data_IF_345323021790
#
_entry.id   IF_345323021790
#
_cell.length_a   1.000
_cell.length_b   1.000
_cell.length_c   1.000
_cell.angle_alpha   90.00
_cell.angle_beta   90.00
_cell.angle_gamma   90.00
#
_symmetry.space_group_name_H-M   'P 1'
#
loop_
_entity.id
_entity.type
_entity.pdbx_description
1 polymer ?
#
# COMPACT_ATOMS: atom_id res chain seq x y z
N UNK A 1 22.56 0.18 7.54
CA UNK A 1 22.00 0.31 9.24
C UNK A 1 20.85 -0.72 9.40
N UNK A 2 21.08 -1.39 10.96
CA UNK A 2 20.09 -2.44 11.40
C UNK A 2 19.01 -1.60 12.21
N UNK A 3 17.49 -2.03 11.63
CA UNK A 3 16.80 -1.32 12.49
C UNK A 3 15.49 -2.17 13.25
N UNK A 4 15.03 -1.38 14.48
CA UNK A 4 14.14 -2.26 15.17
C UNK A 4 12.72 -2.74 14.17
N UNK A 5 12.26 -3.62 14.11
CA UNK A 5 10.84 -3.59 12.83
C UNK A 5 9.84 -4.54 13.76
N UNK A 6 8.47 -4.11 13.87
CA UNK A 6 7.15 -4.41 14.55
C UNK A 6 6.72 -5.06 13.09
N UNK A 7 6.12 -6.66 13.17
CA UNK A 7 5.45 -7.07 12.05
C UNK A 7 4.51 -7.25 12.46
N UNK A 8 3.36 -6.93 12.02
CA UNK A 8 1.76 -7.34 12.68
C UNK A 8 1.52 -8.38 11.45
N UNK A 9 1.42 -9.65 12.21
CA UNK A 9 1.17 -11.22 11.23
C UNK A 9 0.60 -11.95 12.50
N UNK A 10 -0.58 -12.27 11.68
CA UNK A 10 -1.43 -13.66 12.38
C UNK A 10 -2.00 -14.16 11.17
N UNK A 11 -2.10 -15.32 10.96
CA UNK A 11 -3.11 -16.45 10.09
C UNK A 11 -4.33 -15.50 9.92
N UNK A 12 -5.19 -15.63 10.77
CA UNK A 12 -6.27 -14.67 10.61
C UNK A 12 -6.23 -14.03 9.25
N UNK A 13 -5.32 -13.00 9.69
CA UNK A 13 -5.04 -12.20 8.06
C UNK A 13 -5.75 -12.66 7.05
N UNK A 14 -5.42 -14.30 7.02
CA UNK A 14 -6.30 -14.69 5.90
C UNK A 14 -7.46 -14.81 5.83
N UNK A 15 -8.58 -14.55 6.86
CA UNK A 15 -9.81 -14.61 6.53
C UNK A 15 -10.33 -13.80 5.58
N UNK A 16 -9.53 -12.41 5.75
CA UNK A 16 -9.87 -11.62 4.76
C UNK A 16 -9.68 -12.20 2.81
N UNK A 17 -10.99 -12.78 2.40
CA UNK A 17 -11.09 -13.63 1.70
C UNK A 17 -12.28 -13.45 0.61
N UNK A 18 -12.41 -12.96 -0.64
CA UNK A 18 -13.86 -12.88 -1.17
C UNK A 18 -14.34 -14.17 -2.03
N UNK A 19 -13.29 -15.10 -2.31
CA UNK A 19 -13.59 -16.47 -2.61
C UNK A 19 -12.90 -16.78 -3.54
N UNK A 20 -12.83 -18.57 -4.09
CA UNK A 20 -11.56 -18.86 -4.97
C UNK A 20 -11.21 -18.23 -6.50
N UNK A 21 -12.24 -17.36 -6.72
CA UNK A 21 -12.57 -16.74 -7.81
C UNK A 21 -11.78 -15.16 -8.39
N UNK A 22 -12.22 -14.67 -6.64
CA UNK A 22 -11.37 -13.08 -6.51
C UNK A 22 -10.42 -13.15 -6.91
N UNK A 23 -9.31 -11.97 -7.80
CA UNK A 23 -8.72 -11.79 -7.96
C UNK A 23 -7.33 -11.65 -5.94
N UNK A 24 -8.14 -10.79 -5.68
CA UNK A 24 -7.53 -10.30 -3.96
C UNK A 24 -7.15 -12.10 -3.68
N UNK A 25 -6.35 -12.53 -3.75
CA UNK A 25 -6.50 -14.10 -3.00
C UNK A 25 -5.58 -14.03 -1.73
N UNK A 26 -6.01 -14.60 -0.57
CA UNK A 26 -4.96 -14.58 0.67
C UNK A 26 -4.05 -14.74 0.90
N UNK A 27 -3.97 -15.99 -0.02
CA UNK A 27 -2.38 -17.15 0.06
C UNK A 27 -1.33 -16.34 -0.30
N UNK A 28 -1.24 -14.88 -1.24
CA UNK A 28 -0.21 -14.31 -1.34
C UNK A 28 0.51 -13.81 -0.44
N UNK A 29 -0.34 -13.18 1.08
CA UNK A 29 0.39 -13.16 2.41
C UNK A 29 0.71 -14.33 3.01
N UNK A 30 -0.08 -14.98 2.53
CA UNK A 30 0.89 -16.15 3.63
C UNK A 30 2.25 -16.95 2.76
N UNK A 31 2.36 -16.87 0.91
CA UNK A 31 3.15 -17.08 0.51
C UNK A 31 4.38 -16.24 0.88
N UNK A 32 4.08 -15.11 0.87
CA UNK A 32 4.98 -13.83 1.51
C UNK A 32 5.98 -14.17 3.05
N UNK A 33 5.05 -14.46 4.01
CA UNK A 33 5.59 -14.82 5.21
C UNK A 33 6.23 -16.00 5.43
N UNK A 34 5.63 -16.98 4.26
CA UNK A 34 6.88 -18.09 4.89
C UNK A 34 7.98 -17.72 3.77
N UNK A 35 8.18 -17.16 2.54
CA UNK A 35 9.52 -16.64 1.91
C UNK A 35 10.01 -15.90 2.98
N UNK A 36 9.66 -15.08 3.78
CA UNK A 36 10.27 -14.21 4.73
C UNK A 36 11.10 -15.19 5.51
N UNK A 37 10.02 -16.27 6.27
CA UNK A 37 10.76 -17.25 7.16
C UNK A 37 11.40 -17.66 6.51
N UNK A 38 11.58 -18.09 5.58
CA UNK A 38 12.30 -19.16 5.08
C UNK A 38 13.95 -18.54 4.80
N UNK A 39 13.65 -17.19 4.53
CA UNK A 39 15.21 -16.25 4.68
C UNK A 39 15.51 -15.97 5.78
N UNK A 40 14.80 -16.17 7.36
CA UNK A 40 15.24 -16.11 8.48
C UNK A 40 15.11 -14.23 8.58
N UNK A 41 14.27 -14.07 7.94
CA UNK A 41 14.19 -12.20 8.24
C UNK A 41 13.33 -11.97 9.42
N UNK A 42 12.18 -12.95 9.55
CA UNK A 42 10.96 -12.88 10.62
C UNK A 42 11.78 -13.15 11.90
N UNK A 43 12.70 -14.09 11.97
CA UNK A 43 13.91 -14.80 13.40
C UNK A 43 15.27 -13.72 13.81
N UNK A 44 15.28 -12.46 12.89
CA UNK A 44 16.48 -11.96 13.72
C UNK A 44 15.96 -10.94 14.64
N UNK A 45 17.11 -10.62 15.65
CA UNK A 45 16.85 -10.22 16.89
C UNK A 45 16.41 -8.92 17.10
N UNK A 46 16.09 -8.02 15.58
CA UNK A 46 15.52 -6.77 15.63
C UNK A 46 14.18 -6.94 14.95
N UNK A 47 13.64 -7.59 14.63
CA UNK A 47 12.41 -8.01 14.14
C UNK A 47 11.63 -8.71 15.04
N UNK A 48 10.13 -7.93 15.63
CA UNK A 48 9.46 -8.49 16.36
C UNK A 48 8.27 -8.69 15.33
N UNK A 49 7.17 -10.30 15.58
CA UNK A 49 6.32 -10.25 14.75
C UNK A 49 5.34 -10.52 16.12
N UNK A 50 4.29 -9.38 16.06
CA UNK A 50 2.99 -9.34 17.27
C UNK A 50 1.69 -9.79 16.12
N UNK A 51 0.60 -10.80 17.06
CA UNK A 51 -0.40 -11.11 16.31
C UNK A 51 -1.54 -9.53 16.62
N UNK A 52 -2.12 -9.64 15.54
CA UNK A 52 -2.66 -7.82 16.15
C UNK A 52 -4.17 -8.35 16.44
N UNK A 53 -4.93 -7.27 17.09
CA UNK A 53 -5.96 -7.24 17.32
C UNK A 53 -7.17 -6.13 16.54
N UNK A 54 -8.38 -7.18 16.18
CA UNK A 54 -9.24 -6.19 15.44
C UNK A 54 -9.57 -4.98 16.38
N UNK A 55 -9.12 -4.02 14.79
CA UNK A 55 -9.80 -2.48 15.60
C UNK A 55 -11.18 -2.47 16.07
N UNK A 56 -11.67 -1.37 16.96
CA UNK A 56 -12.75 -1.08 17.40
C UNK A 56 -13.41 -0.19 16.73
N UNK A 57 -14.39 -0.44 16.58
CA UNK A 57 -15.81 0.43 16.43
C UNK A 57 -15.52 1.82 16.62
N UNK A 58 -14.77 2.30 17.37
CA UNK A 58 -13.96 4.11 17.65
C UNK A 58 -13.23 4.09 16.59
N UNK A 59 -12.31 3.26 16.24
CA UNK A 59 -10.58 3.70 15.44
C UNK A 59 -11.79 3.17 14.12
N UNK A 60 -12.21 2.38 13.83
CA UNK A 60 -12.85 2.45 12.41
C UNK A 60 -13.57 3.94 11.98
N UNK A 61 -14.32 4.10 13.29
CA UNK A 61 -15.18 5.65 12.94
C UNK A 61 -14.09 7.10 12.90
N UNK A 62 -12.99 6.65 12.80
CA UNK A 62 -11.88 8.10 12.58
C UNK A 62 -11.99 8.46 10.65
N UNK A 63 -12.54 7.53 9.99
CA UNK A 63 -12.34 7.60 8.93
C UNK A 63 -13.87 7.45 7.96
N UNK A 64 -14.43 5.84 8.82
CA UNK A 64 -15.88 5.23 8.26
C UNK A 64 -16.81 5.56 8.74
N UNK A 65 -17.97 6.64 8.34
CA UNK A 65 -19.24 6.19 9.05
C UNK A 65 -19.91 4.90 9.56
N UNK A 66 -20.81 5.32 10.66
CA UNK A 66 -21.06 4.69 11.40
C UNK A 66 -21.99 3.69 10.99
N UNK A 67 -23.00 4.14 9.93
CA UNK A 67 -23.72 3.61 9.47
C UNK A 67 -23.48 2.14 8.08
N UNK A 68 -22.26 2.94 7.54
CA UNK A 68 -21.30 2.23 6.90
C UNK A 68 -20.67 0.85 7.81
N UNK A 69 -19.95 1.02 8.72
CA UNK A 69 -19.90 0.10 9.42
C UNK A 69 -20.77 -1.04 9.81
N UNK A 70 -21.85 -0.31 10.37
CA UNK A 70 -23.29 -1.39 10.72
C UNK A 70 -23.39 -2.04 9.48
N UNK A 71 -23.62 -1.54 8.39
CA UNK A 71 -24.19 -2.24 7.09
C UNK A 71 -23.13 -3.74 6.63
N UNK A 72 -21.60 -3.30 6.68
CA UNK A 72 -20.68 -3.95 6.82
C UNK A 72 -21.25 -5.53 7.63
N UNK A 73 -20.96 -5.16 9.10
CA UNK A 73 -21.40 -6.19 10.03
C UNK A 73 -22.68 -6.83 9.68
N UNK A 74 -23.97 -6.70 9.28
CA UNK A 74 -25.09 -7.00 9.18
C UNK A 74 -24.92 -7.78 7.91
N UNK A 75 -23.72 -7.31 6.88
CA UNK A 75 -23.66 -7.81 5.21
C UNK A 75 -22.99 -9.25 5.70
N UNK A 76 -21.84 -9.50 6.41
CA UNK A 76 -21.06 -10.54 7.19
C UNK A 76 -21.44 -11.55 7.79
N UNK A 77 -22.48 -11.08 8.45
CA UNK A 77 -23.64 -11.80 9.76
C UNK A 77 -24.46 -12.50 8.57
N UNK A 78 -25.08 -11.47 7.57
CA UNK A 78 -26.11 -12.25 6.71
C UNK A 78 -24.88 -13.47 5.67
N UNK A 79 -23.65 -13.70 5.80
CA UNK A 79 -23.23 -14.24 4.65
C UNK A 79 -22.28 -15.69 5.60
N UNK A 80 -22.29 -15.54 6.97
CA UNK A 80 -22.26 -16.38 8.24
C UNK A 80 -23.28 -17.32 8.90
N UNK A 81 -24.04 -16.88 8.91
CA UNK A 81 -25.37 -17.12 10.39
C UNK A 81 -26.64 -17.51 9.28
N UNK A 82 -27.08 -18.67 10.06
CA UNK A 82 -28.10 -19.23 9.80
C UNK A 82 -29.49 -18.39 10.52
N UNK A 83 -30.09 -17.84 9.86
CA UNK A 83 -31.09 -16.98 10.39
C UNK A 83 -30.67 -15.44 10.87
N UNK A 84 -29.61 -15.12 10.39
CA UNK A 84 -29.23 -13.18 10.44
C UNK A 84 -30.26 -12.75 9.24
N UNK A 85 -30.87 -11.67 9.68
CA UNK A 85 -31.47 -10.78 8.97
C UNK A 85 -30.68 -10.33 7.51
N UNK A 86 -31.67 -10.14 6.53
CA UNK A 86 -30.82 -10.25 5.12
C UNK A 86 -30.91 -8.55 4.85
N UNK A 87 -30.11 -8.15 4.86
CA UNK A 87 -29.87 -6.96 3.97
C UNK A 87 -30.23 -6.51 2.63
N UNK A 88 -30.89 -5.01 2.77
CA UNK A 88 -31.69 -5.25 1.51
C UNK A 88 -30.58 -4.78 0.44
N UNK A 89 -30.52 -5.38 -0.54
CA UNK A 89 -29.59 -4.91 -1.86
C UNK A 89 -28.93 -4.17 -2.76
N UNK A 90 -30.32 -3.10 -2.55
CA UNK A 90 -29.75 -1.80 -2.58
C UNK A 90 -28.96 -1.23 -1.88
N UNK A 91 -29.39 -1.40 -0.34
CA UNK A 91 -28.33 -0.73 0.68
C UNK A 91 -27.25 -1.58 0.80
N UNK A 92 -26.80 -2.91 -0.10
CA UNK A 92 -25.27 -2.70 0.00
C UNK A 92 -24.54 -2.13 -1.31
N UNK A 93 -25.09 -2.57 -2.67
CA UNK A 93 -24.95 -1.48 -3.43
C UNK A 93 -24.16 -0.13 -3.27
N UNK A 94 -25.61 0.37 -2.65
CA UNK A 94 -25.18 2.16 -2.04
C UNK A 94 -23.86 1.92 -1.20
N UNK A 95 -23.65 1.24 -0.56
CA UNK A 95 -22.11 0.89 -0.06
C UNK A 95 -21.16 0.43 -0.72
N UNK A 96 -21.11 0.40 -2.07
CA UNK A 96 -20.09 -1.11 -2.56
C UNK A 96 -20.22 -2.14 -2.55
N UNK A 97 -20.97 -2.75 -1.57
CA UNK A 97 -21.18 -3.97 -1.47
C UNK A 97 -22.23 -5.13 -2.06
N UNK A 98 -21.57 -6.02 -2.58
CA UNK A 98 -22.15 -7.27 -3.10
C UNK A 98 -21.75 -6.80 -4.79
N UNK A 99 -20.71 -6.39 -4.47
CA UNK A 99 -20.35 -6.35 -6.61
C UNK A 99 -19.48 -7.22 -6.45
N UNK A 100 -19.00 -7.15 -7.91
CA UNK A 100 -17.92 -8.49 -8.61
C UNK A 100 -16.37 -8.17 -7.59
N UNK A 101 -16.54 -7.02 -7.62
CA UNK A 101 -15.17 -6.50 -6.62
C UNK A 101 -15.31 -6.37 -5.09
N UNK A 102 -16.20 -5.96 -4.90
CA UNK A 102 -16.49 -6.07 -3.40
C UNK A 102 -17.52 -7.06 -2.99
N UNK A 103 -17.53 -8.30 -3.25
CA UNK A 103 -18.31 -9.39 -2.81
C UNK A 103 -18.68 -9.81 -1.39
N UNK A 104 -19.82 -10.06 -0.74
CA UNK A 104 -20.13 -9.94 0.82
C UNK A 104 -19.78 -11.82 1.28
N UNK A 105 -18.94 -11.62 1.74
CA UNK A 105 -18.12 -12.86 2.52
C UNK A 105 -18.85 -12.86 4.29
N UNK A 106 -18.53 -14.33 4.72
CA UNK A 106 -18.58 -14.35 5.78
C UNK A 106 -17.51 -13.53 6.48
N UNK A 107 -17.97 -13.12 8.19
CA UNK A 107 -17.52 -12.65 9.24
C UNK A 107 -16.77 -11.10 8.17
N UNK A 108 -17.02 -10.44 7.52
CA UNK A 108 -16.48 -9.58 6.50
C UNK A 108 -15.56 -8.51 7.27
N UNK A 109 -16.92 -8.15 8.60
CA UNK A 109 -16.51 -7.11 9.54
C UNK A 109 -15.02 -7.54 10.42
N UNK A 110 -15.28 -8.76 10.85
CA UNK A 110 -14.25 -8.78 12.07
C UNK A 110 -12.88 -9.38 10.95
N UNK A 111 -12.53 -9.94 9.87
CA UNK A 111 -11.65 -9.97 8.88
C UNK A 111 -11.08 -8.69 8.60
N UNK A 112 -12.25 -7.47 8.30
CA UNK A 112 -11.50 -6.29 8.01
C UNK A 112 -10.71 -5.40 8.61
N UNK A 113 -11.59 -5.64 9.73
CA UNK A 113 -11.41 -4.89 11.55
C UNK A 113 -10.09 -5.53 11.69
N UNK A 114 -9.61 -6.53 11.51
CA UNK A 114 -8.57 -7.44 11.79
C UNK A 114 -7.19 -6.78 11.01
N UNK A 115 -7.49 -6.89 9.82
CA UNK A 115 -6.48 -6.07 8.65
C UNK A 115 -6.39 -4.38 9.45
N UNK A 116 -7.27 -3.82 9.70
CA UNK A 116 -7.36 -2.21 9.87
C UNK A 116 -6.43 -2.12 11.11
N UNK A 117 -6.77 -3.24 12.86
CA UNK A 117 -6.05 -3.46 13.82
C UNK A 117 -4.39 -4.20 13.59
N UNK A 118 -4.02 -4.72 12.44
CA UNK A 118 -2.80 -4.35 11.90
C UNK A 118 -2.28 -3.37 11.87
N UNK A 119 -2.50 -3.06 11.22
CA UNK A 119 -1.98 -1.16 10.75
C UNK A 119 -2.05 -0.43 11.58
N UNK A 120 -3.00 -0.20 12.38
CA UNK A 120 -2.70 0.24 13.86
C UNK A 120 -1.81 0.19 14.63
N UNK A 121 -1.92 -1.33 14.69
CA UNK A 121 -0.51 -1.64 15.54
C UNK A 121 0.83 -1.71 14.90
N UNK A 122 0.95 -1.88 14.06
CA UNK A 122 2.26 -1.57 13.09
C UNK A 122 2.66 0.27 13.77
N UNK A 123 1.07 1.15 13.06
CA UNK A 123 1.82 2.52 13.21
C UNK A 123 2.06 2.99 14.82
N UNK A 124 1.37 2.48 15.77
CA UNK A 124 1.29 2.24 17.36
C UNK A 124 2.89 2.10 18.07
N UNK A 125 2.87 1.06 17.03
CA UNK A 125 4.71 0.88 17.30
C UNK A 125 5.85 1.88 17.11
N UNK A 126 5.63 2.32 15.71
CA UNK A 126 6.87 2.62 15.27
C UNK A 126 6.49 4.58 15.75
N UNK A 127 5.05 5.15 16.06
CA UNK A 127 5.28 6.29 16.69
C UNK A 127 5.54 6.27 18.23
N UNK A 128 5.44 5.16 18.80
CA UNK A 128 5.37 5.57 20.29
C UNK A 128 7.13 4.77 20.24
N UNK A 129 7.87 4.97 19.55
CA UNK A 129 8.84 4.21 19.71
C UNK A 129 9.30 3.10 19.70
N UNK A 130 8.71 1.88 20.03
CA UNK A 130 8.87 0.72 20.55
C UNK A 130 9.42 -0.18 19.29
N UNK A 131 9.33 0.17 18.49
CA UNK A 131 10.56 -0.46 16.55
C UNK A 131 10.22 1.07 16.05
N UNK A 132 11.49 1.14 15.48
CA UNK A 132 11.67 1.97 13.97
C UNK A 132 10.89 2.23 12.77
N UNK A 133 10.21 0.78 12.51
CA UNK A 133 9.40 0.80 11.40
C UNK A 133 8.40 -0.63 12.44
N UNK A 134 7.18 -0.02 11.57
CA UNK A 134 6.16 -0.87 11.47
C UNK A 134 5.30 -1.84 10.51
N UNK A 135 5.34 -2.48 10.21
CA UNK A 135 4.40 -3.17 8.62
C UNK A 135 3.52 -4.17 9.15
N UNK A 136 2.71 -3.92 8.11
CA UNK A 136 1.24 -4.60 8.64
C UNK A 136 1.17 -4.77 6.47
N UNK A 137 1.79 -5.92 6.19
CA UNK A 137 1.56 -6.85 4.36
C UNK A 137 0.60 -7.28 4.32
N UNK A 138 -0.81 -7.80 5.16
CA UNK A 138 -2.22 -7.80 4.77
C UNK A 138 -3.19 -6.09 4.86
N UNK A 139 -2.68 -4.78 5.04
CA UNK A 139 -3.22 -3.95 4.69
C UNK A 139 -2.80 -2.96 3.47
N UNK A 140 -2.90 -1.76 3.62
CA UNK A 140 -2.93 -1.03 2.14
C UNK A 140 -3.95 -1.03 1.01
N UNK A 141 -5.54 -1.32 1.79
CA UNK A 141 -6.42 -1.07 1.42
C UNK A 141 -7.22 0.16 1.37
N UNK A 142 -6.34 0.96 0.56
CA UNK A 142 -6.55 2.51 0.25
C UNK A 142 -7.72 3.02 -0.84
N UNK A 143 -8.73 1.69 -1.47
CA UNK A 143 -9.77 2.51 -2.03
C UNK A 143 -10.97 2.78 -1.53
N UNK A 144 -11.39 1.69 0.00
CA UNK A 144 -12.49 2.06 0.76
C UNK A 144 -12.62 3.92 1.16
N UNK A 145 -13.65 3.96 0.85
CA UNK A 145 -14.34 5.53 1.02
C UNK A 145 -14.89 5.54 2.54
N UNK A 146 -15.40 6.54 2.81
CA UNK A 146 -16.07 7.04 3.70
C UNK A 146 -16.79 6.21 3.90
N UNK A 147 -17.79 6.25 3.32
CA UNK A 147 -19.06 5.25 3.44
C UNK A 147 -19.17 4.15 2.90
N UNK A 148 -18.51 3.75 1.96
CA UNK A 148 -18.70 2.62 0.66
C UNK A 148 -17.09 1.89 0.57
N UNK A 149 -17.25 0.28 0.68
CA UNK A 149 -16.10 -0.24 -0.36
C UNK A 149 -16.01 -0.01 -1.81
N UNK A 150 -15.02 -0.16 -2.11
CA UNK A 150 -14.06 -0.29 -3.24
C UNK A 150 -12.90 -0.69 -3.55
N UNK A 151 -12.92 -1.15 -4.88
CA UNK A 151 -11.60 -1.70 -5.28
C UNK A 151 -11.04 -3.09 -4.70
N UNK A 152 -12.08 -3.54 -3.86
CA UNK A 152 -11.71 -4.96 -3.01
C UNK A 152 -10.90 -4.36 -1.95
N UNK A 153 -11.53 -3.06 -0.92
CA UNK A 153 -10.89 -2.40 -0.11
C UNK A 153 -12.36 -2.19 1.00
N UNK A 154 -12.50 -3.18 1.98
CA UNK A 154 -13.91 -2.68 3.41
C UNK A 154 -13.68 -1.73 3.67
N UNK A 155 -12.43 -1.97 4.67
CA UNK A 155 -12.09 -0.44 5.21
C UNK A 155 -10.81 0.04 5.05
N UNK A 156 -10.56 1.13 4.94
CA UNK A 156 -9.44 1.97 4.39
C UNK A 156 -8.38 1.86 5.92
N UNK A 157 -7.33 0.73 5.82
CA UNK A 157 -6.16 0.55 7.15
C UNK A 157 -5.23 1.91 7.04
N UNK A 158 -5.12 2.29 5.74
CA UNK A 158 -3.89 3.53 6.02
C UNK A 158 -4.58 4.89 5.73
N UNK A 159 -5.57 5.16 5.81
CA UNK A 159 -6.38 6.34 6.38
C UNK A 159 -6.68 6.01 8.25
N UNK A 160 -7.18 5.33 8.37
CA UNK A 160 -7.45 4.98 9.49
C UNK A 160 -5.59 5.17 10.56
N UNK A 161 -4.97 4.71 10.26
CA UNK A 161 -3.96 4.97 10.90
C UNK A 161 -3.25 6.08 10.93
N UNK A 162 -3.15 6.78 9.36
CA UNK A 162 -3.24 8.32 9.34
C UNK A 162 -3.89 9.07 10.57
N UNK A 163 -5.27 8.85 10.39
CA UNK A 163 -5.99 9.72 10.94
C UNK A 163 -5.91 9.41 13.06
N UNK A 164 -5.30 7.77 13.38
CA UNK A 164 -4.98 7.44 14.63
C UNK A 164 -3.51 8.41 15.32
N UNK A 165 -2.58 8.53 14.53
CA UNK A 165 -1.41 9.44 14.23
C UNK A 165 -1.84 10.79 14.30
N UNK A 166 -2.99 11.46 13.70
CA UNK A 166 -3.16 12.71 13.88
C UNK A 166 -3.64 13.23 15.40
N UNK A 167 -4.61 11.96 15.72
CA UNK A 167 -5.57 12.00 17.51
C UNK A 167 -4.12 12.05 18.28
N UNK A 168 -3.45 11.38 17.82
CA UNK A 168 -2.42 10.71 18.97
C UNK A 168 -0.86 11.82 18.83
N UNK A 169 -0.93 12.76 18.30
CA UNK A 169 -0.16 14.05 18.63
C UNK A 169 0.70 14.52 17.09
N UNK A 170 0.35 13.48 16.18
CA UNK A 170 1.64 13.95 15.20
C UNK A 170 0.70 15.01 14.30
N UNK A 171 1.55 16.20 13.84
CA UNK A 171 1.30 17.36 13.33
C UNK A 171 1.38 17.06 11.94
N UNK A 172 2.12 16.18 11.04
CA UNK A 172 2.22 16.15 10.05
C UNK A 172 2.77 14.86 9.41
N UNK A 173 2.04 14.31 8.62
CA UNK A 173 1.83 12.93 7.93
C UNK A 173 1.80 12.55 6.27
N UNK A 174 3.37 12.07 5.92
CA UNK A 174 3.50 11.70 4.41
C UNK A 174 3.22 10.93 4.42
N UNK A 175 1.90 10.73 3.52
CA UNK A 175 1.75 8.96 2.66
C UNK A 175 2.30 8.82 1.57
N UNK A 176 3.01 8.14 1.02
CA UNK A 176 3.56 7.82 -0.35
C UNK A 176 3.24 6.38 -0.86
N UNK A 177 2.08 6.25 -1.72
CA UNK A 177 1.54 5.07 -2.47
C UNK A 177 2.26 5.12 -3.93
N UNK A 178 2.69 3.63 -4.00
CA UNK A 178 3.42 2.94 -5.45
C UNK A 178 2.48 2.26 -5.55
N UNK A 179 1.34 1.76 -5.45
CA UNK A 179 0.78 0.50 -6.26
C UNK A 179 0.30 1.70 -7.48
N UNK A 180 -0.29 0.82 -7.94
CA UNK A 180 -0.40 0.79 -9.56
C UNK A 180 -1.95 1.28 -9.66
N UNK A 181 -2.84 1.91 -9.18
CA UNK A 181 -4.16 1.98 -8.70
C UNK A 181 -3.73 3.46 -8.01
N UNK A 182 -4.46 4.33 -8.32
CA UNK A 182 -4.35 5.76 -7.65
C UNK A 182 -4.97 5.40 -6.09
N UNK A 183 -4.15 5.85 -4.89
CA UNK A 183 -5.15 5.67 -3.60
C UNK A 183 -6.26 6.93 -3.06
N UNK A 184 -7.29 6.49 -4.04
CA UNK A 184 -8.19 7.63 -3.85
C UNK A 184 -8.82 7.61 -2.67
N UNK A 185 -9.12 6.53 -2.23
CA UNK A 185 -9.63 6.32 -0.47
C UNK A 185 -8.91 7.61 0.69
N UNK A 186 -7.56 7.10 0.46
CA UNK A 186 -6.49 7.93 1.40
C UNK A 186 -6.74 9.38 0.86
N UNK A 187 -6.35 9.68 -0.47
CA UNK A 187 -6.90 11.04 -0.80
C UNK A 187 -8.01 11.96 -0.62
N UNK A 188 -9.30 11.06 -0.59
CA UNK A 188 -10.55 11.24 0.07
C UNK A 188 -10.55 11.36 0.94
N UNK A 189 -9.95 10.59 2.25
CA UNK A 189 -10.18 10.83 3.75
C UNK A 189 -9.69 12.39 4.34
N UNK A 190 -8.32 12.76 3.09
CA UNK A 190 -7.38 13.83 4.20
C UNK A 190 -7.52 15.13 2.88
N UNK A 191 -8.61 15.38 2.22
CA UNK A 191 -9.04 16.24 1.25
C UNK A 191 -8.57 18.21 1.58
N UNK A 192 -9.00 17.75 2.90
CA UNK A 192 -8.98 19.28 3.27
C UNK A 192 -7.84 19.18 4.58
N UNK A 193 -7.37 18.59 4.96
CA UNK A 193 -6.46 18.35 6.24
C UNK A 193 -4.62 18.49 5.72
N UNK A 194 -4.63 19.88 5.66
CA UNK A 194 -3.18 20.21 5.44
C UNK A 194 -2.38 19.59 6.15
N UNK A 195 -1.77 18.84 7.62
CA UNK A 195 -1.82 17.95 8.08
C UNK A 195 -1.04 16.63 7.70
N UNK A 196 -1.76 16.00 6.35
CA UNK A 196 -1.30 14.83 5.81
C UNK A 196 -0.79 15.35 3.84
N UNK A 197 -0.09 15.13 4.00
CA UNK A 197 0.33 15.19 2.33
C UNK A 197 0.26 13.41 1.77
N UNK A 198 -0.38 13.91 0.73
CA UNK A 198 -0.70 12.60 0.06
C UNK A 198 0.17 12.43 -1.09
N UNK A 199 0.91 11.21 -1.81
CA UNK A 199 1.58 11.10 -2.84
C UNK A 199 1.52 9.67 -3.17
N UNK A 200 1.01 9.76 -4.63
CA UNK A 200 0.27 8.72 -5.33
C UNK A 200 0.76 8.21 -6.64
N UNK A 201 2.05 7.46 -7.07
CA UNK A 201 2.80 6.86 -8.41
C UNK A 201 1.55 5.86 -8.85
N UNK A 202 0.34 5.85 -10.24
CA UNK A 202 -0.11 5.40 -10.38
C UNK A 202 -0.64 5.21 -12.29
N UNK A 203 -0.85 4.51 -12.86
CA UNK A 203 -1.11 4.52 -14.15
C UNK A 203 -2.47 5.52 -14.28
N UNK A 204 -2.06 6.20 -15.36
CA UNK A 204 -2.89 7.61 -15.82
C UNK A 204 -4.55 6.93 -15.86
N UNK A 205 -5.35 7.78 -15.33
CA UNK A 205 -6.75 7.49 -14.89
C UNK A 205 -7.37 7.48 -15.84
N UNK A 206 -7.14 7.65 -17.19
CA UNK A 206 -7.89 7.56 -18.50
C UNK A 206 -8.10 6.01 -19.08
N UNK A 207 -6.71 5.04 -18.34
CA UNK A 207 -6.44 3.65 -18.35
C UNK A 207 -6.77 2.46 -17.58
N UNK A 208 -7.16 3.33 -16.22
CA UNK A 208 -6.90 2.26 -15.03
C UNK A 208 -7.94 3.08 -14.36
N UNK A 209 -8.97 1.65 -13.09
CA UNK A 209 -9.47 2.06 -11.92
C UNK A 209 -8.83 3.08 -11.10
N UNK A 210 -9.23 3.92 -10.57
CA UNK A 210 -10.40 4.15 -10.20
C UNK A 210 -11.01 5.44 -10.94
N UNK A 211 -9.80 5.74 -12.32
CA UNK A 211 -10.20 7.03 -13.04
C UNK A 211 -9.88 8.10 -12.46
N UNK A 212 -9.64 8.33 -10.96
CA UNK A 212 -8.90 9.29 -10.76
C UNK A 212 -7.89 9.83 -10.41
N UNK A 213 -7.05 10.56 -9.88
CA UNK A 213 -5.55 11.25 -9.64
C UNK A 213 -5.24 11.63 -10.38
N UNK A 214 -6.03 12.72 -11.43
CA UNK A 214 -5.03 13.75 -12.02
C UNK A 214 -4.12 14.70 -11.20
N UNK A 215 -2.97 14.98 -12.15
CA UNK A 215 -1.55 16.05 -11.68
C UNK A 215 -2.43 17.32 -11.10
N UNK A 216 -3.72 17.92 -11.47
CA UNK A 216 -4.52 18.82 -10.95
C UNK A 216 -5.41 19.00 -9.97
N UNK A 217 -5.19 17.21 -9.66
CA UNK A 217 -6.00 17.37 -7.59
C UNK A 217 -5.25 17.94 -6.97
N UNK A 218 -4.79 18.68 -6.36
CA UNK A 218 -4.23 18.93 -5.28
C UNK A 218 -4.34 19.16 -4.30
N UNK A 219 -5.97 18.92 -3.84
CA UNK A 219 -6.08 19.04 -2.38
C UNK A 219 -7.58 19.76 -2.36
N UNK A 220 -8.05 20.34 -1.33
CA UNK A 220 -9.10 20.99 -1.09
C UNK A 220 -8.54 22.34 -0.85
N UNK A 221 -9.50 23.54 -0.71
CA UNK A 221 -9.27 24.96 -0.31
C UNK A 221 -8.53 24.87 0.66
N UNK A 222 -8.62 24.67 2.27
CA UNK A 222 -8.05 24.29 3.23
C UNK A 222 -6.63 23.94 3.11
N UNK A 223 -6.26 22.71 2.01
CA UNK A 223 -4.93 22.08 2.29
C UNK A 223 -4.54 21.90 0.82
N UNK A 224 -4.68 23.29 -0.03
CA UNK A 224 -4.04 23.07 -1.85
C UNK A 224 -2.54 22.86 -1.52
N UNK A 225 -2.36 21.49 -2.47
CA UNK A 225 -0.82 21.73 -2.41
C UNK A 225 -0.79 19.92 -1.52
N UNK A 226 -1.95 19.50 -0.83
CA UNK A 226 -1.22 18.67 -0.29
C UNK A 226 -2.02 16.77 -0.73
N UNK A 227 -2.40 17.31 -1.68
CA UNK A 227 -2.74 15.64 -2.82
C UNK A 227 -1.43 16.03 -4.14
N UNK A 228 -0.97 14.84 -4.51
CA UNK A 228 -0.07 14.75 -5.39
C UNK A 228 -0.01 13.36 -6.14
N UNK A 229 -0.54 13.47 -7.09
CA UNK A 229 -0.28 12.54 -7.93
C UNK A 229 0.08 12.44 -9.46
N UNK A 230 0.84 11.45 -9.62
CA UNK A 230 1.87 11.25 -10.85
C UNK A 230 1.04 10.31 -11.94
N UNK A 231 0.72 10.62 -12.88
CA UNK A 231 -0.49 9.90 -13.66
C UNK A 231 0.48 9.52 -15.03
N UNK A 232 0.89 8.11 -14.47
CA UNK A 232 2.04 7.69 -15.60
C UNK A 232 1.44 7.16 -16.87
N UNK A 233 1.77 7.24 -17.90
CA UNK A 233 1.40 6.74 -19.48
C UNK A 233 1.23 4.91 -18.87
N UNK A 234 0.16 3.99 -19.37
CA UNK A 234 0.57 2.73 -19.90
C UNK A 234 1.77 2.44 -20.30
N UNK A 235 2.46 1.02 -19.87
CA UNK A 235 3.59 0.57 -20.35
C UNK A 235 5.39 1.37 -20.09
N UNK A 236 4.71 2.12 -18.54
CA UNK A 236 6.19 3.02 -18.43
C UNK A 236 6.88 1.54 -17.64
N UNK A 237 7.81 1.79 -17.84
CA UNK A 237 8.74 0.86 -17.35
C UNK A 237 9.77 1.60 -16.62
N UNK A 238 11.06 0.30 -15.87
CA UNK A 238 11.59 0.90 -14.39
C UNK A 238 12.21 2.40 -14.42
N UNK A 239 12.73 2.47 -15.45
CA UNK A 239 13.57 3.82 -15.53
C UNK A 239 12.87 4.78 -15.48
N UNK A 240 11.79 5.24 -16.27
CA UNK A 240 10.83 5.85 -16.26
C UNK A 240 10.13 6.24 -14.88
N UNK A 241 9.69 4.62 -14.37
CA UNK A 241 8.91 4.79 -12.76
C UNK A 241 10.09 5.50 -12.01
N UNK A 242 10.73 4.94 -12.22
CA UNK A 242 11.99 5.31 -10.35
C UNK A 242 12.64 6.77 -11.03
N UNK A 243 12.69 7.41 -12.25
CA UNK A 243 12.71 8.76 -12.51
C UNK A 243 12.06 9.46 -12.03
N UNK A 244 10.08 9.05 -11.97
CA UNK A 244 9.13 10.10 -12.04
C UNK A 244 8.93 9.63 -10.26
N UNK A 245 9.24 8.51 -9.06
CA UNK A 245 9.39 8.98 -7.97
C UNK A 245 10.44 9.52 -7.32
N UNK A 246 11.93 9.39 -7.76
CA UNK A 246 12.89 10.71 -7.43
C UNK A 246 12.44 11.80 -7.50
N UNK A 247 11.80 12.19 -9.38
CA UNK A 247 11.39 13.37 -9.10
C UNK A 247 10.65 14.79 -8.45
N UNK A 248 9.94 13.71 -7.54
CA UNK A 248 8.42 14.01 -7.41
C UNK A 248 8.53 13.74 -5.71
N UNK A 249 9.08 12.55 -4.86
CA UNK A 249 8.67 11.78 -3.69
C UNK A 249 9.18 12.67 -2.70
N UNK A 250 11.15 12.52 -3.11
CA UNK A 250 11.87 12.88 -2.14
C UNK A 250 12.01 14.34 -2.06
N UNK A 251 11.72 15.77 -3.14
CA UNK A 251 11.80 16.90 -2.99
C UNK A 251 10.74 17.37 -1.97
N UNK A 252 9.25 16.97 -1.90
CA UNK A 252 7.91 17.10 -1.68
C UNK A 252 8.30 16.77 -0.21
N UNK A 253 8.83 15.90 0.40
CA UNK A 253 8.36 14.71 1.47
C UNK A 253 9.38 15.80 2.53
N UNK A 254 10.29 16.18 2.10
CA UNK A 254 12.08 17.28 2.97
C UNK A 254 11.16 18.30 2.02
N UNK A 255 10.86 18.94 2.15
CA UNK A 255 10.17 20.15 1.99
C UNK A 255 8.79 20.20 3.22
N UNK A 256 7.98 19.15 3.46
CA UNK A 256 6.80 18.57 4.23
C UNK A 256 7.34 18.75 5.30
N UNK A 257 8.63 17.83 5.88
CA UNK A 257 9.39 17.53 6.82
C UNK A 257 7.98 16.52 7.83
N UNK A 258 7.73 15.76 7.35
CA UNK A 258 7.01 14.59 8.03
C UNK A 258 7.47 14.53 9.85
N UNK A 259 6.70 13.73 10.68
CA UNK A 259 7.09 13.17 11.90
C UNK A 259 7.42 11.61 11.21
N UNK A 260 6.75 11.26 10.74
CA UNK A 260 6.33 9.80 10.11
C UNK A 260 6.19 10.07 8.68
N UNK A 261 6.83 9.02 8.15
CA UNK A 261 6.26 8.39 6.76
C UNK A 261 5.37 7.46 6.68
N UNK A 262 4.72 7.14 6.02
CA UNK A 262 3.26 5.69 5.59
C UNK A 262 3.63 5.59 4.02
N UNK A 263 3.78 4.21 3.80
CA UNK A 263 4.23 4.04 2.48
C UNK A 263 3.08 2.69 2.15
N UNK A 264 2.50 2.90 1.45
CA UNK A 264 1.80 1.57 0.66
C UNK A 264 2.74 1.19 -0.76
N UNK A 265 2.58 -0.34 -0.50
CA UNK A 265 3.22 -0.78 -1.52
C UNK A 265 3.08 -1.92 -2.44
N UNK A 266 1.84 -1.48 -2.83
CA UNK A 266 1.45 -2.27 -4.32
C UNK A 266 2.35 -3.08 -5.06
N UNK A 267 2.22 -3.76 -5.14
CA UNK A 267 3.49 -4.78 -6.45
C UNK A 267 2.84 -5.01 -7.82
N UNK A 268 1.54 -4.30 -7.81
CA UNK A 268 0.56 -4.86 -9.37
C UNK A 268 1.13 -3.77 -10.57
N UNK A 269 2.08 -2.96 -10.02
CA UNK A 269 2.67 -2.02 -11.29
C UNK A 269 4.03 -3.26 -11.94
N UNK A 270 4.00 -4.22 -11.24
CA UNK A 270 4.72 -5.58 -12.03
C UNK A 270 4.26 -5.62 -13.64
N UNK A 271 5.26 -6.10 -14.50
CA UNK A 271 4.36 -5.82 -15.95
C UNK A 271 4.04 -7.42 -16.10
N UNK A 272 3.99 -8.21 -15.45
CA UNK A 272 3.22 -9.63 -15.32
C UNK A 272 1.79 -9.20 -14.54
N UNK A 273 1.00 -8.27 -13.87
CA UNK A 273 0.02 -8.23 -12.98
C UNK A 273 -1.01 -7.99 -14.47
N UNK A 274 -1.85 -8.93 -13.74
CA UNK A 274 -3.61 -9.12 -14.91
C UNK A 274 -3.91 -8.13 -14.47
N UNK A 275 -3.74 -7.00 -13.62
CA UNK A 275 -4.98 -6.07 -13.65
C UNK A 275 -4.88 -4.85 -13.88
N UNK A 276 -3.15 -4.17 -14.63
CA UNK A 276 -2.69 -3.43 -15.05
C UNK A 276 -1.57 -3.26 -15.77
N UNK A 277 -1.68 -2.31 -16.75
CA UNK A 277 -0.09 -1.89 -17.77
C UNK A 277 0.73 -1.22 -17.72
N UNK A 278 1.49 -0.97 -16.06
CA UNK A 278 2.95 -0.47 -16.05
C UNK A 278 3.85 -1.63 -16.32
N UNK A 279 4.91 -1.60 -16.65
CA UNK A 279 6.10 -2.65 -16.73
C UNK A 279 7.02 -2.60 -16.16
N UNK A 280 7.18 -2.71 -14.79
CA UNK A 280 7.92 -2.65 -13.54
C UNK A 280 8.38 -4.29 -13.19
N UNK A 281 9.26 -3.85 -12.85
CA UNK A 281 10.20 -5.21 -12.17
C UNK A 281 10.03 -5.26 -11.00
N UNK A 282 10.64 -6.27 -10.24
CA UNK A 282 11.05 -6.37 -9.05
C UNK A 282 12.08 -5.57 -8.75
N UNK A 283 13.44 -5.53 -9.85
CA UNK A 283 14.43 -4.67 -9.07
C UNK A 283 14.44 -3.48 -9.30
N UNK A 284 13.25 -2.73 -9.98
CA UNK A 284 12.71 -1.16 -9.31
C UNK A 284 11.89 -1.10 -8.37
N UNK A 285 10.95 -2.14 -8.13
CA UNK A 285 10.25 -2.48 -7.04
C UNK A 285 11.18 -2.29 -5.44
N UNK A 286 12.46 -2.73 -5.45
CA UNK A 286 13.31 -3.27 -4.46
C UNK A 286 13.90 -1.90 -4.14
N UNK A 287 14.37 -1.15 -5.28
CA UNK A 287 14.77 0.01 -5.51
C UNK A 287 13.92 0.82 -4.44
N UNK A 288 12.75 1.43 -5.26
CA UNK A 288 11.91 2.07 -4.79
C UNK A 288 11.75 2.10 -3.14
N UNK A 289 11.62 0.83 -2.56
CA UNK A 289 11.58 0.64 -1.19
C UNK A 289 12.84 0.89 -0.39
N UNK A 290 13.79 0.56 -1.01
CA UNK A 290 14.91 0.75 -0.32
C UNK A 290 15.21 2.94 -0.42
N UNK A 291 15.12 3.41 -1.33
CA UNK A 291 14.76 4.78 -1.49
C UNK A 291 13.74 5.33 -0.08
N UNK A 292 12.48 4.79 -0.08
CA UNK A 292 11.76 5.57 0.37
C UNK A 292 12.28 4.87 2.14
N UNK A 293 12.92 3.76 2.24
CA UNK A 293 13.82 3.40 3.44
C UNK A 293 14.60 4.95 3.77
N UNK A 294 15.02 5.09 2.97
CA UNK A 294 16.31 5.74 3.49
C UNK A 294 15.76 7.89 3.45
N UNK A 295 14.25 7.21 3.00
CA UNK A 295 14.28 9.07 3.22
C UNK A 295 13.30 9.27 4.20
N UNK A 296 12.72 8.00 4.64
CA UNK A 296 12.20 7.73 6.34
C UNK A 296 13.41 8.39 7.42
N UNK A 297 14.59 7.65 7.01
CA UNK A 297 15.72 8.19 7.74
C UNK A 297 15.92 9.77 7.86
N UNK A 298 15.92 10.33 6.64
CA UNK A 298 16.37 11.29 6.01
C UNK A 298 15.23 12.50 6.88
N UNK A 299 13.92 12.08 6.16
CA UNK A 299 12.90 13.29 7.03
C UNK A 299 12.12 13.14 8.10
N UNK A 300 11.79 12.09 8.59
CA UNK A 300 11.17 11.57 9.39
C UNK A 300 11.49 10.94 10.54
N UNK A 301 13.02 11.23 11.04
CA UNK A 301 13.84 10.38 12.03
C UNK A 301 14.02 8.83 12.08
N UNK A 302 13.74 8.25 10.97
CA UNK A 302 13.59 6.71 10.99
C UNK A 302 11.62 6.62 11.19
N UNK A 303 11.50 7.37 11.53
CA UNK A 303 9.54 6.42 11.73
C UNK A 303 9.35 6.17 10.13
N UNK A 304 9.09 4.71 10.17
CA UNK A 304 8.13 4.44 8.85
C UNK A 304 7.50 3.18 8.95
N UNK A 305 6.22 3.61 8.83
CA UNK A 305 4.92 2.75 8.58
C UNK A 305 4.90 2.34 7.55
N UNK A 306 5.02 0.95 6.91
CA UNK A 306 4.73 0.12 5.81
C UNK A 306 3.45 -0.65 5.67
N UNK A 307 2.83 -1.01 4.58
CA UNK A 307 1.52 -1.39 4.22
C UNK A 307 1.90 -2.34 3.00
N UNK A 308 1.23 -3.46 2.19
CA UNK A 308 1.18 -4.28 1.69
C UNK A 308 0.69 -3.02 0.38
N UNK A 309 -0.09 -3.81 -0.59
CA UNK A 309 -1.50 -3.39 -1.05
C UNK A 309 -1.71 -4.26 -2.34
N UNK A 310 -2.29 -3.72 -3.55
CA UNK A 310 -2.35 -4.73 -4.84
C UNK A 310 -1.38 -4.93 -5.40
N UNK A 311 -1.52 -6.12 -6.09
CA UNK A 311 -0.90 -7.18 -6.49
C UNK A 311 -1.20 -8.60 -6.94
N UNK A 312 -1.67 -9.43 -8.13
CA UNK A 312 -2.18 -10.28 -8.54
C UNK A 312 -1.47 -11.05 -8.92
N UNK A 313 -0.34 -11.72 -8.86
CA UNK A 313 0.62 -12.37 -9.44
C UNK A 313 1.10 -12.76 -8.22
N UNK A 314 -0.09 -14.23 -7.47
CA UNK A 314 -0.24 -14.35 -6.71
C UNK A 314 1.42 -15.23 -5.92
N UNK A 315 2.04 -16.10 -6.16
CA UNK A 315 3.35 -16.45 -6.75
C UNK A 315 4.67 -16.16 -7.07
N UNK A 316 4.37 -15.68 -8.53
CA UNK A 316 5.53 -15.13 -9.32
C UNK A 316 6.09 -13.67 -8.65
N UNK A 317 5.47 -12.92 -8.23
CA UNK A 317 5.65 -11.46 -7.57
C UNK A 317 5.38 -11.03 -6.32
N UNK A 318 4.07 -11.65 -5.73
CA UNK A 318 3.65 -10.75 -4.42
C UNK A 318 4.93 -10.97 -3.58
N UNK A 319 4.63 -12.40 -3.02
CA UNK A 319 5.93 -13.17 -2.23
C UNK A 319 7.33 -12.41 -2.10
N UNK A 320 7.43 -12.06 -3.92
CA UNK A 320 9.09 -11.80 -3.67
C UNK A 320 9.69 -10.50 -3.23
N UNK A 321 8.31 -9.70 -3.69
CA UNK A 321 8.47 -8.17 -3.65
C UNK A 321 8.45 -7.87 -2.22
N UNK A 322 6.97 -8.15 -1.32
CA UNK A 322 6.66 -7.70 -0.11
C UNK A 322 8.09 -8.49 0.60
N UNK A 323 8.69 -9.92 -0.04
CA UNK A 323 10.50 -9.82 1.21
C UNK A 323 11.17 -8.87 0.96
N UNK A 324 11.46 -8.82 0.20
CA UNK A 324 12.27 -7.78 -0.08
C UNK A 324 11.96 -6.94 0.66
N UNK A 325 10.86 -5.91 0.73
CA UNK A 325 9.85 -4.79 1.75
C UNK A 325 10.75 -5.14 3.10
N UNK A 326 10.17 -6.24 3.92
CA UNK A 326 10.22 -6.80 4.79
C UNK A 326 11.89 -6.56 5.31
N UNK A 327 12.41 -7.12 4.51
CA UNK A 327 14.46 -7.58 4.50
C UNK A 327 14.61 -6.12 4.59
N UNK A 328 14.59 -5.39 3.33
CA UNK A 328 14.60 -3.59 3.79
C UNK A 328 14.24 -2.89 4.97
N UNK A 329 13.19 -2.87 5.45
CA UNK A 329 12.64 -2.73 6.56
C UNK A 329 13.50 -3.16 8.02
N UNK A 330 13.89 -4.24 7.97
CA UNK A 330 15.19 -4.75 9.02
C UNK A 330 16.16 -4.03 8.75
N UNK A 331 16.49 -3.35 7.75
CA UNK A 331 17.73 -3.00 7.66
C UNK A 331 18.86 -4.16 7.35
N UNK A 332 18.59 -5.02 6.97
CA UNK A 332 19.00 -6.54 6.18
C UNK A 332 18.91 -7.04 4.74
N UNK A 333 19.05 -6.33 4.07
CA UNK A 333 18.03 -6.56 2.61
C UNK A 333 18.72 -7.23 1.65
N UNK A 334 17.73 -8.41 1.26
CA UNK A 334 18.38 -9.79 0.70
C UNK A 334 18.71 -9.23 -0.96
N UNK A 335 19.90 -9.61 -1.03
CA UNK A 335 20.78 -9.56 -2.91
C UNK A 335 19.58 -9.86 -4.07
N UNK A 336 19.91 -8.79 -4.51
CA UNK A 336 18.41 -9.37 -5.82
C UNK A 336 19.09 -10.65 -6.66
N UNK A 337 19.88 -11.24 -6.94
CA UNK A 337 20.58 -12.28 -7.38
C UNK A 337 20.52 -13.60 -6.68
N UNK A 338 20.42 -13.69 -5.37
CA UNK A 338 19.46 -14.66 -4.22
C UNK A 338 18.53 -15.66 -5.17
N UNK A 339 18.84 -16.83 -5.14
CA UNK A 339 17.62 -18.19 -4.90
C UNK A 339 16.53 -18.09 -4.20
N UNK A 340 15.28 -18.23 -4.37
CA UNK A 340 14.55 -18.63 -3.42
C UNK A 340 15.05 -20.23 -2.69
N UNK A 341 14.39 -20.22 -1.43
CA UNK A 341 14.66 -21.26 -0.86
C UNK A 341 14.47 -22.41 -1.02
N UNK A 342 14.51 -23.48 -1.16
CA UNK A 342 14.50 -24.79 -1.38
C UNK A 342 13.35 -24.79 -0.77
N UNK A 343 13.17 -25.13 0.98
CA UNK A 343 11.82 -25.60 1.19
C UNK A 343 11.15 -24.74 1.47
N UNK A 344 10.68 -23.56 0.88
CA UNK A 344 9.86 -22.12 0.54
C UNK A 344 8.69 -22.87 -1.14
N UNK A 345 9.91 -23.43 -1.71
CA UNK A 345 9.32 -24.14 -3.38
C UNK A 345 8.74 -24.79 -2.92
N UNK A 346 9.38 -25.90 -2.67
CA UNK A 346 8.49 -27.14 -2.03
C UNK A 346 7.31 -26.79 -1.25
N UNK A 347 7.02 -25.98 -0.55
CA UNK A 347 5.99 -25.25 -0.07
C UNK A 347 4.93 -24.63 -0.73
N UNK A 348 5.56 -23.84 -1.70
CA UNK A 348 4.47 -23.67 -2.65
C UNK A 348 3.99 -24.84 -4.09
N UNK A 349 4.79 -25.42 -4.23
CA UNK A 349 4.64 -26.67 -4.60
C UNK A 349 3.03 -27.76 -4.43
N UNK A 350 3.14 -27.83 -2.81
CA UNK A 350 2.07 -28.13 -1.96
C UNK A 350 0.47 -27.01 -2.30
N UNK A 351 0.71 -25.45 -2.06
CA UNK A 351 -0.53 -25.25 -2.59
C UNK A 351 -1.21 -24.15 -3.22
N UNK A 352 -0.16 -24.10 -4.08
CA UNK A 352 -0.06 -23.06 -5.37
C UNK A 352 -0.33 -23.92 -6.56
N UNK A 353 -0.85 -24.31 -7.75
CA UNK A 353 -1.35 -24.62 -8.86
C UNK A 353 0.03 -23.87 -9.78
N UNK A 354 0.92 -22.90 -9.44
CA UNK A 354 1.78 -21.68 -10.45
C UNK A 354 3.36 -22.75 -9.82
N UNK A 355 4.32 -23.04 -10.49
CA UNK A 355 5.87 -22.95 -10.37
C UNK A 355 6.01 -22.18 -9.05
N UNK A 356 6.80 -22.27 -7.84
CA UNK A 356 7.91 -21.12 -7.44
C UNK A 356 8.54 -20.42 -8.18
N UNK A 357 9.13 -19.25 -8.28
CA UNK A 357 9.89 -18.55 -9.21
C UNK A 357 11.48 -19.09 -8.43
N UNK A 358 12.57 -19.30 -8.92
CA UNK A 358 14.24 -19.86 -8.51
C UNK A 358 14.68 -19.05 -7.88
N UNK A 359 14.38 -17.76 -8.77
CA UNK A 359 15.44 -16.03 -8.05
C UNK A 359 14.64 -15.16 -7.84
N UNK A 360 14.84 -14.51 -6.55
CA UNK A 360 14.45 -12.91 -6.12
C UNK A 360 13.85 -12.23 -6.60
N UNK A 361 14.90 -11.98 -7.92
CA UNK A 361 14.33 -11.00 -8.57
C UNK A 361 14.54 -11.64 -10.40
N UNK A 362 14.34 -10.22 -11.46
CA UNK A 362 14.38 -10.50 -12.52
C UNK A 362 15.88 -10.50 -12.96
N UNK A 363 16.61 -9.61 -12.33
CA UNK A 363 17.97 -9.43 -12.83
C UNK A 363 18.26 -8.67 -13.87
N UNK A 364 17.41 -7.17 -13.80
CA UNK A 364 16.83 -6.44 -14.87
C UNK A 364 18.03 -5.41 -14.59
N UNK A 365 18.08 -5.40 -13.15
CA UNK A 365 18.87 -3.57 -12.88
C UNK A 365 18.00 -2.69 -12.85
N UNK A 366 18.15 -1.60 -11.84
CA UNK A 366 17.12 -0.74 -11.29
C UNK A 366 18.13 0.80 -11.57
N UNK A 367 18.61 1.07 -12.66
CA UNK A 367 19.25 1.93 -13.51
C UNK A 367 17.86 3.68 -14.01
N UNK A 368 18.39 4.86 -13.79
CA UNK A 368 17.19 5.45 -14.09
C UNK A 368 17.96 6.74 -14.23
N UNK A 369 17.98 7.85 -15.26
CA UNK A 369 18.18 8.87 -15.75
C UNK A 369 17.81 10.03 -14.63
N UNK A 370 18.59 10.83 -13.98
CA UNK A 370 18.09 11.63 -13.24
C UNK A 370 17.16 13.00 -13.58
N UNK A 371 15.84 13.37 -13.48
CA UNK A 371 14.92 14.12 -14.18
C UNK A 371 16.17 15.23 -13.87
N UNK A 372 16.72 15.86 -13.10
CA UNK A 372 17.31 17.26 -13.33
C UNK A 372 18.81 17.35 -14.42
N UNK A 373 18.88 16.22 -14.52
CA UNK A 373 20.04 16.06 -15.76
C UNK A 373 19.41 15.93 -17.06
N UNK A 374 18.29 16.30 -17.56
CA UNK A 374 17.56 16.87 -18.19
C UNK A 374 16.06 16.03 -18.59
N UNK A 375 15.13 17.21 -19.07
CA UNK A 375 13.88 16.51 -19.58
C UNK A 375 13.38 16.39 -21.13
N UNK A 376 12.81 15.85 -21.45
CA UNK A 376 12.35 15.60 -23.17
C UNK A 376 11.06 16.02 -22.76
N UNK A 377 10.50 16.71 -23.86
CA UNK A 377 9.29 16.95 -23.86
C UNK A 377 8.79 15.98 -24.79
N UNK A 378 9.29 14.99 -25.01
CA UNK A 378 9.01 14.79 -26.01
C UNK A 378 8.56 12.99 -25.50
N UNK A 379 9.11 12.61 -23.85
CA UNK A 379 8.68 11.36 -23.37
C UNK A 379 7.36 11.54 -22.51
N UNK A 380 6.69 10.56 -22.44
CA UNK A 380 5.69 10.77 -21.78
C UNK A 380 5.65 10.77 -20.36
N UNK A 381 6.55 10.35 -19.72
CA UNK A 381 6.87 10.07 -18.38
C UNK A 381 7.14 11.47 -17.94
N UNK A 382 8.40 12.10 -18.84
CA UNK A 382 8.70 13.32 -18.24
C UNK A 382 7.70 14.39 -18.70
N UNK A 383 6.73 14.02 -19.31
CA UNK A 383 5.72 14.89 -19.21
C UNK A 383 4.40 14.91 -18.23
N UNK A 384 4.36 13.79 -17.91
CA UNK A 384 3.38 13.11 -16.48
C UNK A 384 4.15 14.20 -14.93
N UNK A 385 5.54 13.76 -15.29
CA UNK A 385 6.19 14.65 -14.23
C UNK A 385 6.32 15.95 -14.16
N UNK A 386 6.63 16.50 -15.55
CA UNK A 386 6.02 18.20 -15.32
C UNK A 386 4.99 18.60 -15.07
N UNK A 387 3.98 17.77 -15.37
CA UNK A 387 2.57 18.17 -14.86
C UNK A 387 2.27 18.29 -13.77
N UNK A 388 2.54 17.12 -12.85
CA UNK A 388 2.68 17.08 -11.27
C UNK A 388 3.12 18.37 -10.75
N UNK A 389 5.21 18.00 -11.05
CA UNK A 389 5.67 19.38 -10.64
C UNK A 389 5.19 20.67 -10.71
N UNK A 390 4.37 21.30 -12.12
CA UNK A 390 3.95 22.27 -12.54
C UNK A 390 2.24 22.78 -11.70
N UNK A 391 2.07 21.69 -11.18
CA UNK A 391 0.86 21.75 -10.68
C UNK A 391 0.90 21.96 -8.85
N UNK A 392 2.18 21.21 -8.39
CA UNK A 392 2.13 20.99 -6.66
C UNK A 392 2.99 21.97 -6.65
N UNK A 393 4.43 22.17 -6.96
CA UNK A 393 5.61 22.28 -6.47
C UNK A 393 5.57 23.64 -6.62
N UNK A 394 4.89 24.92 -6.71
CA UNK A 394 4.59 26.05 -6.57
C UNK A 394 4.09 26.20 -5.24
N UNK A 395 2.96 25.66 -5.14
CA UNK A 395 1.96 25.69 -4.40
C UNK A 395 2.46 25.23 -2.72
N UNK A 396 3.97 24.51 -2.53
CA UNK A 396 4.60 24.41 -1.95
C UNK A 396 6.08 25.08 -1.87
N UNK A 397 6.32 25.94 -2.06
CA UNK A 397 7.46 27.13 -2.58
C UNK A 397 8.32 26.28 -3.41
N UNK A 398 8.33 25.22 -4.01
CA UNK A 398 9.50 24.82 -4.86
C UNK A 398 9.46 25.13 -6.29
N UNK A 399 10.34 24.86 -6.87
CA UNK A 399 10.49 25.16 -8.43
C UNK A 399 10.25 23.97 -8.99
N UNK A 400 9.27 23.78 -10.02
CA UNK A 400 8.56 23.45 -11.11
C UNK A 400 9.72 21.84 -11.81
#
# INVERSE_FOLDING_TARGET
MTCTLHVSWDERLTDYDFGPQHPLAPIRVKLTMELARAFGVLSQDQVTVIGPTPATDAELQLVHDPGYIAVVKAAGAMASETGAQTVDPATLLRHGLGTADDPVFGHMHEASALVAGATLAAAQAAWSGAAQHGVSIAGGLHHAMRGSASGFCIYNDPAIAIAWLLENGAERVAYVDIDVHHGDGVQAAFWNDPRVLTISLHQHPATLFPGTGRPTETGGADADGSAVNVALPAGTRDAGWLRALHAIVPPLVRQFRPQILVTQHGCDTHWSDPLANLEITIDAQRAAHAALHQLAHEAADGRWLLTGGGGYQLVQVVPRTWTHLLAEASGTPIQPDRPTPAVWREYVGWVAAEPAPELMTEGAGAAYPDFEAGYDPADPVDQAIIATRSAVFPLLGLFP
#
